data_IF_316660480056
#
_entry.id   IF_316660480056
#
_cell.length_a   1.000
_cell.length_b   1.000
_cell.length_c   1.000
_cell.angle_alpha   90.00
_cell.angle_beta   90.00
_cell.angle_gamma   90.00
#
_symmetry.space_group_name_H-M   'P 1'
#
loop_
_entity.id
_entity.type
_entity.pdbx_description
1 polymer ?
#
# COMPACT_ATOMS: atom_id res chain seq x y z
N UNK A 1 27.31 -36.77 2.75
CA UNK A 1 25.66 -36.33 3.79
C UNK A 1 25.22 -35.16 2.16
N UNK A 2 23.70 -35.78 2.56
CA UNK A 2 23.07 -34.86 1.31
C UNK A 2 22.51 -33.45 1.68
N UNK A 3 23.15 -32.34 1.02
CA UNK A 3 22.52 -30.97 1.48
C UNK A 3 21.21 -30.28 0.91
N UNK A 4 20.34 -31.06 1.46
CA UNK A 4 18.89 -30.00 0.96
C UNK A 4 19.14 -28.37 0.70
N UNK A 5 19.42 -28.08 -0.35
CA UNK A 5 19.16 -26.23 0.21
C UNK A 5 17.67 -26.26 -0.29
N UNK A 6 16.95 -25.68 0.65
CA UNK A 6 15.51 -25.62 0.71
C UNK A 6 15.55 -23.97 -0.15
N UNK A 7 15.15 -24.34 -1.63
CA UNK A 7 15.15 -22.88 -2.08
C UNK A 7 13.79 -22.03 -1.32
N UNK A 8 14.05 -20.49 -1.15
CA UNK A 8 13.32 -19.45 -1.13
C UNK A 8 11.70 -20.18 -1.97
N UNK A 9 11.03 -20.19 -1.84
CA UNK A 9 9.23 -20.45 -2.22
C UNK A 9 8.98 -18.93 -2.87
N UNK A 10 9.66 -18.59 -3.67
CA UNK A 10 9.57 -17.45 -4.50
C UNK A 10 8.09 -17.46 -5.29
N UNK A 11 6.89 -16.88 -4.57
CA UNK A 11 5.81 -17.17 -5.48
C UNK A 11 5.50 -15.81 -6.34
N UNK A 12 5.39 -15.73 -7.68
CA UNK A 12 4.81 -15.01 -8.56
C UNK A 12 3.08 -15.24 -8.42
N UNK A 13 2.84 -14.26 -8.16
CA UNK A 13 1.36 -13.24 -7.98
C UNK A 13 0.58 -12.21 -8.38
N UNK A 14 -0.34 -12.46 -9.02
CA UNK A 14 -1.22 -11.93 -10.11
C UNK A 14 -1.58 -10.34 -9.10
N UNK A 15 -2.32 -9.44 -9.75
CA UNK A 15 -2.73 -8.11 -9.64
C UNK A 15 -3.74 -8.66 -8.18
N UNK A 16 -4.78 -10.09 -8.22
CA UNK A 16 -5.64 -10.08 -7.27
C UNK A 16 -5.38 -10.66 -6.10
N UNK A 17 -3.95 -11.10 -6.55
CA UNK A 17 -3.10 -12.42 -5.51
C UNK A 17 -2.31 -11.02 -4.88
N UNK A 18 -2.14 -9.91 -4.94
CA UNK A 18 -0.97 -9.09 -4.26
C UNK A 18 -2.13 -8.75 -2.99
N UNK A 19 -3.63 -7.94 -3.36
CA UNK A 19 -4.11 -7.85 -2.63
C UNK A 19 -4.73 -9.18 -1.52
N UNK A 20 -4.82 -10.11 -1.79
CA UNK A 20 -4.79 -11.10 -0.89
C UNK A 20 -3.54 -11.51 0.41
N UNK A 21 -1.80 -11.26 -0.30
CA UNK A 21 -1.15 -10.96 0.24
C UNK A 21 -1.49 -9.80 1.45
N UNK A 22 -1.56 -8.71 0.86
CA UNK A 22 -2.09 -7.71 2.19
C UNK A 22 -2.47 -7.97 3.07
N UNK A 23 -3.94 -8.79 2.68
CA UNK A 23 -5.04 -9.24 3.91
C UNK A 23 -4.83 -10.39 4.81
N UNK A 24 -3.17 -11.16 3.94
CA UNK A 24 -2.60 -12.85 5.17
C UNK A 24 -1.90 -11.56 6.13
N UNK A 25 -1.04 -10.57 5.63
CA UNK A 25 -0.45 -9.95 6.47
C UNK A 25 -0.64 -8.77 7.42
N UNK A 26 -2.36 -8.84 7.34
CA UNK A 26 -3.22 -7.74 8.06
C UNK A 26 -3.18 -6.25 7.25
N UNK A 27 -2.40 -6.39 6.45
CA UNK A 27 -2.80 -4.72 5.56
C UNK A 27 -3.67 -4.41 4.88
N UNK A 28 -4.40 -3.31 4.67
CA UNK A 28 -5.65 -3.20 4.08
C UNK A 28 -4.90 -2.72 2.67
N UNK A 29 -6.02 -3.22 1.92
CA UNK A 29 -6.11 -3.43 0.41
C UNK A 29 -5.60 -2.12 -0.38
N UNK A 30 -6.14 -1.00 0.27
CA UNK A 30 -5.86 0.19 0.06
C UNK A 30 -4.51 1.11 0.13
N UNK A 31 -3.31 -0.06 0.26
CA UNK A 31 -2.01 0.37 0.93
C UNK A 31 -1.38 0.38 -0.73
N UNK A 32 -1.56 -0.13 -1.61
CA UNK A 32 -1.39 -0.65 -2.87
C UNK A 32 -2.00 0.00 -3.68
N UNK A 33 -1.85 0.82 -4.95
CA UNK A 33 -3.14 1.08 -6.57
C UNK A 33 -3.28 -0.23 -6.87
N UNK A 34 -4.59 -0.16 -7.89
CA UNK A 34 -4.88 -0.67 -8.60
C UNK A 34 -4.37 -1.50 -9.91
N UNK A 35 -3.15 -0.71 -9.61
CA UNK A 35 -2.40 -0.43 -11.37
C UNK A 35 -1.19 -1.88 -11.10
N UNK A 36 -1.14 -2.44 -10.06
CA UNK A 36 -0.40 -3.68 -9.88
C UNK A 36 -0.67 -4.55 -11.08
N UNK A 37 -0.22 -5.10 -11.92
CA UNK A 37 0.25 -5.86 -13.02
C UNK A 37 0.55 -7.15 -12.58
N UNK A 38 1.83 -7.41 -11.81
CA UNK A 38 2.52 -8.65 -11.57
C UNK A 38 3.45 -8.14 -10.02
N UNK A 39 3.49 -9.25 -9.23
CA UNK A 39 4.28 -9.34 -8.26
C UNK A 39 5.11 -10.50 -7.53
N UNK A 40 6.06 -10.75 -7.17
CA UNK A 40 6.69 -11.34 -6.07
C UNK A 40 6.35 -11.61 -5.11
N UNK A 41 6.36 -12.70 -3.60
CA UNK A 41 6.47 -12.96 -2.75
C UNK A 41 7.65 -14.09 -2.12
N UNK A 42 8.94 -13.55 -1.61
CA UNK A 42 9.56 -14.53 -1.14
C UNK A 42 9.03 -15.01 0.09
N UNK A 43 8.67 -15.49 0.33
CA UNK A 43 7.54 -16.02 1.99
C UNK A 43 9.00 -16.45 2.87
N UNK A 44 9.76 -17.15 2.55
CA UNK A 44 11.28 -17.25 3.62
C UNK A 44 12.18 -15.94 4.04
N UNK A 45 12.03 -14.93 3.22
CA UNK A 45 12.75 -13.79 3.49
C UNK A 45 11.82 -12.40 3.57
N UNK A 46 10.18 -12.78 3.77
CA UNK A 46 9.21 -11.86 3.74
C UNK A 46 9.42 -10.81 2.43
N UNK A 47 10.20 -11.11 0.94
CA UNK A 47 10.80 -9.90 0.16
C UNK A 47 9.40 -9.77 -0.56
N UNK A 48 8.46 -8.56 -0.96
CA UNK A 48 7.86 -8.62 -1.68
C UNK A 48 8.20 -7.34 -2.25
N UNK A 49 7.82 -7.53 -3.85
CA UNK A 49 8.12 -6.93 -5.15
C UNK A 49 6.88 -6.90 -6.07
N UNK A 50 6.32 -5.67 -6.06
CA UNK A 50 4.94 -5.14 -6.81
C UNK A 50 5.46 -4.22 -8.09
N UNK A 51 4.71 -4.82 -9.20
CA UNK A 51 4.96 -4.05 -10.32
C UNK A 51 3.65 -4.18 -11.14
N UNK A 52 4.01 -2.11 -10.72
CA UNK A 52 2.79 -1.81 -11.61
C UNK A 52 2.79 -1.67 -13.13
N UNK A 53 1.65 -1.19 -14.00
CA UNK A 53 1.83 -0.95 -15.47
C UNK A 53 2.24 0.55 -15.47
N UNK A 54 2.84 1.21 -14.52
CA UNK A 54 3.37 2.64 -14.86
C UNK A 54 3.52 3.45 -13.63
N UNK A 55 4.08 4.33 -13.71
CA UNK A 55 4.11 5.33 -12.27
C UNK A 55 2.79 5.79 -12.31
N UNK A 56 1.57 6.03 -10.78
CA UNK A 56 0.56 5.93 -10.19
C UNK A 56 0.99 7.13 -9.54
N UNK A 57 -0.26 7.95 -9.57
CA UNK A 57 -0.41 9.37 -8.53
C UNK A 57 -1.33 9.49 -7.77
N UNK A 58 -1.74 9.72 -6.57
CA UNK A 58 -3.09 10.06 -5.81
C UNK A 58 -3.15 10.79 -4.86
N UNK A 59 -4.11 11.38 -4.44
CA UNK A 59 -4.42 12.38 -3.27
C UNK A 59 -5.18 11.18 -2.61
N UNK A 60 -4.49 10.79 -1.13
CA UNK A 60 -4.99 10.49 -0.01
C UNK A 60 -6.23 11.26 0.91
N UNK A 61 -5.96 12.26 0.89
CA UNK A 61 -6.59 13.31 1.72
C UNK A 61 -6.04 14.29 1.25
N UNK A 62 -6.35 15.43 1.17
CA UNK A 62 -5.98 16.70 1.08
C UNK A 62 -5.13 17.02 2.41
N UNK A 63 -3.95 17.66 2.24
CA UNK A 63 -3.18 17.62 1.75
C UNK A 63 -1.83 16.93 1.08
N UNK A 64 -2.04 15.33 1.47
CA UNK A 64 -1.39 14.09 1.48
C UNK A 64 -1.43 13.67 -0.12
N UNK A 65 -0.57 13.92 -0.97
CA UNK A 65 -0.13 13.14 -2.68
C UNK A 65 0.66 12.37 -2.45
N UNK A 66 -0.01 11.11 -2.63
CA UNK A 66 1.27 10.11 -3.02
C UNK A 66 1.70 9.72 -4.54
N UNK A 67 2.45 9.27 -4.28
CA UNK A 67 3.55 9.05 -5.70
C UNK A 67 4.01 7.43 -5.39
N UNK A 68 3.64 6.46 -6.93
CA UNK A 68 3.77 5.32 -6.75
C UNK A 68 4.63 5.15 -8.25
N UNK A 69 6.10 4.59 -8.33
CA UNK A 69 7.25 4.13 -9.09
C UNK A 69 6.53 2.67 -9.71
N UNK A 70 7.05 2.80 -11.00
CA UNK A 70 6.52 1.30 -11.62
C UNK A 70 6.52 -0.12 -10.67
N UNK A 71 7.96 -0.13 -10.07
CA UNK A 71 8.20 -0.87 -9.10
C UNK A 71 8.20 -0.63 -7.83
N UNK A 72 7.65 -1.42 -6.78
CA UNK A 72 7.40 -0.78 -5.30
C UNK A 72 7.66 -2.56 -5.04
N UNK A 73 8.66 -2.19 -3.53
CA UNK A 73 9.60 -3.72 -3.13
C UNK A 73 9.43 -2.86 -1.70
N UNK A 74 9.66 -4.02 -1.31
CA UNK A 74 9.95 -3.93 0.41
C UNK A 74 9.98 -5.04 1.13
N UNK A 75 9.94 -5.30 2.19
CA UNK A 75 9.68 -6.19 3.50
C UNK A 75 8.50 -6.39 4.26
N UNK A 76 7.76 -7.60 3.50
CA UNK A 76 6.20 -7.42 4.57
C UNK A 76 6.22 -8.87 5.51
N UNK A 77 5.53 -8.24 6.69
CA UNK A 77 5.37 -9.14 7.55
C UNK A 77 4.66 -8.50 8.58
N UNK A 78 3.98 -9.66 9.39
CA UNK A 78 2.57 -8.98 10.21
C UNK A 78 2.83 -7.79 10.79
N UNK A 79 1.47 -7.39 9.98
CA UNK A 79 0.83 -5.56 10.50
C UNK A 79 2.16 -4.85 9.53
N UNK A 80 3.15 -4.91 9.24
CA UNK A 80 4.13 -3.76 8.76
C UNK A 80 4.34 -4.83 7.30
N UNK A 81 5.42 -3.56 6.74
CA UNK A 81 6.14 -3.19 4.86
C UNK A 81 7.17 -2.53 5.68
N UNK A 82 8.21 -3.13 5.70
CA UNK A 82 9.29 -2.42 6.25
C UNK A 82 10.47 -2.29 5.04
N UNK A 83 11.42 -0.99 4.99
CA UNK A 83 12.79 -0.54 3.29
C UNK A 83 11.53 -0.69 2.19
N UNK A 84 10.48 -0.03 3.02
CA UNK A 84 9.68 0.28 1.50
C UNK A 84 10.49 1.45 0.65
N UNK A 85 10.71 1.08 -0.56
CA UNK A 85 10.81 1.83 -1.84
C UNK A 85 9.83 1.89 -2.70
N UNK A 86 10.09 3.15 -4.05
CA UNK A 86 9.00 3.33 -4.51
C UNK A 86 7.61 3.93 -4.63
N UNK A 87 7.38 4.19 -3.25
CA UNK A 87 6.57 5.11 -2.68
C UNK A 87 6.91 6.40 -1.72
N UNK A 88 6.10 7.47 -2.10
CA UNK A 88 6.47 8.85 -2.37
C UNK A 88 5.60 9.79 -1.70
N UNK A 89 5.58 10.31 -0.92
CA UNK A 89 4.68 11.15 -0.47
C UNK A 89 5.31 12.51 -0.72
N UNK A 90 4.38 13.86 -1.26
CA UNK A 90 4.76 15.12 -1.78
C UNK A 90 4.56 16.07 -0.09
N UNK A 91 6.11 16.65 -0.01
CA UNK A 91 5.54 17.66 1.27
C UNK A 91 6.35 18.67 0.85
N UNK A 92 5.68 20.18 1.30
CA UNK A 92 5.61 21.41 0.77
C UNK A 92 5.68 21.80 -0.60
N UNK A 93 6.74 20.92 -1.17
CA UNK A 93 7.28 21.32 -2.60
C UNK A 93 8.35 20.08 -3.35
N UNK A 94 9.10 18.98 -2.32
CA UNK A 94 9.26 18.01 -2.81
C UNK A 94 8.88 16.65 -2.29
N UNK A 95 9.09 15.79 -3.10
CA UNK A 95 9.06 14.20 -2.63
C UNK A 95 10.25 13.56 -1.47
N UNK A 96 9.16 12.95 -0.86
CA UNK A 96 9.81 12.18 0.32
C UNK A 96 9.50 10.91 0.33
N UNK A 97 10.75 9.64 -0.06
CA UNK A 97 10.37 8.19 0.49
C UNK A 97 9.49 7.63 1.96
N UNK A 98 8.81 7.15 1.70
CA UNK A 98 8.03 6.23 2.93
C UNK A 98 8.79 5.06 2.68
N UNK A 99 9.71 4.77 3.92
CA UNK A 99 10.52 3.67 3.95
C UNK A 99 9.47 2.65 5.09
N UNK A 100 8.55 2.73 5.46
CA UNK A 100 7.83 1.65 6.48
C UNK A 100 6.49 2.16 6.41
N UNK A 101 5.72 1.07 6.47
CA UNK A 101 4.56 0.81 7.30
C UNK A 101 3.65 0.44 8.02
N UNK A 102 3.06 0.88 9.37
CA UNK A 102 2.76 -0.35 10.03
C UNK A 102 1.43 0.09 10.58
N UNK A 103 0.64 -1.13 10.77
CA UNK A 103 -0.77 -1.16 11.54
C UNK A 103 -0.80 -1.31 13.03
N UNK A 104 -1.34 0.06 13.44
CA UNK A 104 -1.42 -0.18 15.15
C UNK A 104 -3.09 -0.37 15.11
N UNK A 105 -3.84 -1.30 15.42
CA UNK A 105 -5.12 -1.05 15.75
C UNK A 105 -5.60 -0.61 14.20
N UNK A 106 -6.48 0.10 14.48
CA UNK A 106 -7.05 0.86 13.88
C UNK A 106 -6.32 2.27 12.68
N UNK A 107 -5.41 2.13 13.23
CA UNK A 107 -4.17 3.33 12.96
C UNK A 107 -3.49 2.66 11.23
N UNK A 108 -2.92 3.07 10.58
CA UNK A 108 -1.71 2.87 9.46
C UNK A 108 -0.97 4.05 9.96
N UNK A 109 0.15 3.78 10.18
CA UNK A 109 1.74 4.64 10.22
C UNK A 109 2.50 4.82 9.28
N UNK A 110 2.78 5.78 8.52
CA UNK A 110 3.48 6.16 7.48
C UNK A 110 5.04 6.46 7.86
N UNK A 111 5.82 5.98 7.74
CA UNK A 111 7.39 6.59 8.09
C UNK A 111 8.14 6.96 7.39
N UNK A 112 8.84 7.68 7.00
CA UNK A 112 9.68 8.70 5.87
C UNK A 112 10.98 8.57 6.83
N UNK A 113 11.12 7.65 7.77
CA UNK A 113 12.20 7.65 8.22
C UNK A 113 12.33 7.94 10.35
N UNK A 114 12.93 9.44 10.19
CA UNK A 114 12.38 9.68 11.82
C UNK A 114 11.28 10.31 11.94
N UNK A 115 10.13 10.81 11.31
CA UNK A 115 8.88 11.40 10.86
C UNK A 115 7.75 9.95 10.57
N UNK A 116 6.79 9.95 11.53
CA UNK A 116 5.44 9.43 11.43
C UNK A 116 4.73 10.04 10.79
N UNK A 117 3.50 10.05 9.88
CA UNK A 117 2.19 9.80 10.11
C UNK A 117 1.29 8.95 10.33
N UNK A 118 0.04 9.38 10.92
CA UNK A 118 -1.17 8.35 11.34
C UNK A 118 -2.21 8.26 10.83
N UNK A 119 -2.82 7.41 9.98
CA UNK A 119 -3.91 7.53 9.20
C UNK A 119 -5.03 6.34 9.64
N UNK A 120 -6.20 6.35 9.73
CA UNK A 120 -7.52 5.27 10.12
C UNK A 120 -7.35 4.62 8.87
N UNK A 121 -7.58 3.09 9.40
CA UNK A 121 -7.44 2.39 8.67
C UNK A 121 -8.54 1.98 7.77
N UNK A 122 -9.51 2.48 7.72
CA UNK A 122 -11.07 3.21 6.65
C UNK A 122 -10.53 3.47 5.82
N UNK A 123 -9.52 4.70 5.48
CA UNK A 123 -9.50 5.28 4.39
C UNK A 123 -8.74 4.50 3.19
N UNK A 124 -8.17 3.60 3.58
CA UNK A 124 -7.68 2.02 2.82
C UNK A 124 -8.55 1.11 2.98
N UNK A 125 -9.47 1.21 3.40
CA UNK A 125 -10.31 0.40 2.76
C UNK A 125 -10.70 0.00 1.79
N UNK A 126 -10.91 1.22 0.85
CA UNK A 126 -10.95 1.06 -0.39
C UNK A 126 -10.21 1.66 -1.42
N UNK A 127 -9.40 0.52 -2.25
CA UNK A 127 -8.71 1.04 -3.48
C UNK A 127 -8.68 2.56 -4.18
N UNK A 128 -7.24 3.09 -4.09
CA UNK A 128 -8.07 4.54 -5.09
C UNK A 128 -8.26 4.23 -6.43
N UNK A 129 -9.39 4.21 -6.78
CA UNK A 129 -10.09 4.62 -7.79
C UNK A 129 -9.54 5.65 -8.82
N UNK A 130 -8.67 6.38 -9.64
CA UNK A 130 -8.06 7.59 -10.05
C UNK A 130 -6.97 7.86 -10.47
N UNK A 131 -6.10 6.75 -10.46
CA UNK A 131 -4.63 7.21 -11.00
C UNK A 131 -4.22 6.33 -12.43
N UNK A 132 -4.67 4.86 -12.33
CA UNK A 132 -4.34 4.09 -13.36
C UNK A 132 -5.32 3.26 -13.95
N UNK A 133 -5.90 3.83 -15.25
CA UNK A 133 -7.46 3.42 -15.85
C UNK A 133 -7.46 1.73 -16.22
N UNK A 134 -7.64 1.05 -15.01
CA UNK A 134 -7.84 -0.30 -14.58
C UNK A 134 -9.30 -0.56 -13.37
N UNK A 135 -10.96 -1.11 -14.15
CA UNK A 135 -11.43 -1.05 -12.89
C UNK A 135 -11.63 -2.45 -12.02
N UNK A 136 -11.04 -1.70 -10.93
CA UNK A 136 -11.71 -2.31 -9.56
C UNK A 136 -12.99 -2.69 -9.39
N UNK A 137 -13.79 -3.81 -10.47
CA UNK A 137 -14.62 -4.59 -9.51
C UNK A 137 -14.82 -5.05 -8.48
N UNK A 138 -15.85 -4.82 -7.36
CA UNK A 138 -16.81 -5.09 -6.52
C UNK A 138 -16.07 -4.29 -5.30
N UNK A 139 -16.32 -3.46 -4.83
CA UNK A 139 -16.49 -2.90 -3.24
C UNK A 139 -17.91 -1.77 -3.01
N UNK A 140 -19.00 -2.27 -3.20
CA UNK A 140 -20.14 -1.80 -2.68
C UNK A 140 -19.87 -0.66 -1.47
N UNK A 141 -19.19 0.50 -2.14
CA UNK A 141 -19.35 1.66 -1.09
C UNK A 141 -20.44 1.84 -0.74
N UNK A 142 -21.32 1.78 0.38
CA UNK A 142 -22.52 2.56 0.60
C UNK A 142 -21.61 3.57 1.41
N UNK A 143 -22.29 4.35 0.81
CA UNK A 143 -22.05 6.08 0.61
C UNK A 143 -22.66 6.39 1.88
N UNK A 144 -21.53 6.78 2.91
CA UNK A 144 -21.82 7.58 4.72
C UNK A 144 -21.89 9.10 4.34
N UNK A 145 -23.02 9.43 4.29
CA UNK A 145 -23.27 10.92 4.15
C UNK A 145 -22.44 11.10 5.38
N UNK A 146 -21.56 12.10 4.81
CA UNK A 146 -20.65 12.90 6.05
C UNK A 146 -21.54 14.22 6.19
N UNK A 147 -22.56 14.21 7.51
CA UNK A 147 -23.29 15.06 7.78
C UNK A 147 -22.51 16.86 7.90
N UNK A 148 -22.35 17.38 7.10
CA UNK A 148 -21.66 19.08 7.08
C UNK A 148 -22.37 19.61 8.52
N UNK A 149 -21.14 19.48 9.52
CA UNK A 149 -21.79 20.79 10.52
C UNK A 149 -20.80 21.98 10.13
N UNK A 150 -21.63 22.86 9.68
CA UNK A 150 -21.49 24.16 8.95
C UNK A 150 -21.97 24.86 10.36
N UNK A 151 -20.65 25.03 11.11
CA UNK A 151 -20.87 26.63 11.91
C UNK A 151 -20.68 27.57 11.42
N UNK A 152 -22.00 27.93 11.77
CA UNK A 152 -22.43 29.87 11.88
C UNK A 152 -23.27 29.90 12.87
N UNK A 153 -22.50 31.86 13.03
CA UNK A 153 -23.11 32.58 14.37
C UNK A 153 -22.74 32.39 15.79
#
# INVERSE_FOLDING_TARGET
MSSTVALPATSDCKAATVYDILQEFNLPIGLLPDCAVDCKLDRGKGKLEVHLKGSCHFSLQEPYELKYKSTVSGHISGNKLTNLKGVSVKFMFFWVNIVEVVRNGDDLQFSVGMTTASFPVDIFTVCPRGGCGVDCKDGKLRKIKAKSLVSSA
#
